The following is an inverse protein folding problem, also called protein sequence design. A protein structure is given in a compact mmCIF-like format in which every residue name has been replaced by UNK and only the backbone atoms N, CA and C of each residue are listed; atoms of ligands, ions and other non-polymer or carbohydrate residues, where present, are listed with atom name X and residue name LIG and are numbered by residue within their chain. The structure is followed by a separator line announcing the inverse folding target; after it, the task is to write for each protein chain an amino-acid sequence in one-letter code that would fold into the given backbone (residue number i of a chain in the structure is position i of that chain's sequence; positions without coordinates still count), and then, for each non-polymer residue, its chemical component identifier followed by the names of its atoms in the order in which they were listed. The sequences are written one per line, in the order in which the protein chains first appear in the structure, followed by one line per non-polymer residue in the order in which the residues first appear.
data_IF_307204218403
#
_entry.id   IF_307204218403
#
_cell.length_a   1.000
_cell.length_b   1.000
_cell.length_c   1.000
_cell.angle_alpha   90.00
_cell.angle_beta   90.00
_cell.angle_gamma   90.00
#
_symmetry.space_group_name_H-M   'P 1'
#
loop_
_entity.id
_entity.type
_entity.pdbx_description
1 polymer ?
#
# COMPACT_ATOMS: atom_id res chain seq x y z
N UNK A 1 -13.39 -14.38 -10.32
CA UNK A 1 -11.92 -15.03 -9.72
C UNK A 1 -10.97 -14.32 -10.06
N UNK A 2 -9.91 -13.24 -9.61
CA UNK A 2 -9.11 -12.67 -10.11
C UNK A 2 -7.38 -13.40 -9.78
N UNK A 3 -7.00 -12.64 -10.41
CA UNK A 3 -5.15 -13.17 -10.62
C UNK A 3 -4.38 -11.45 -9.82
N UNK A 4 -3.11 -12.02 -9.14
CA UNK A 4 -1.99 -11.08 -9.35
C UNK A 4 -1.26 -11.51 -10.32
N UNK A 5 -0.89 -10.79 -11.25
CA UNK A 5 0.26 -11.01 -12.48
C UNK A 5 1.57 -10.52 -11.94
N UNK A 6 1.47 -9.39 -11.47
CA UNK A 6 2.10 -8.03 -11.26
C UNK A 6 2.43 -7.64 -9.91
N UNK A 7 3.66 -7.14 -9.37
CA UNK A 7 4.08 -6.83 -8.38
C UNK A 7 5.45 -5.71 -8.86
N UNK A 8 5.06 -4.74 -7.81
CA UNK A 8 6.06 -3.83 -7.29
C UNK A 8 6.29 -3.31 -6.18
N UNK A 9 7.40 -3.06 -5.66
CA UNK A 9 7.45 -2.42 -4.45
C UNK A 9 8.87 -1.79 -4.50
N UNK A 10 8.65 -0.72 -3.22
CA UNK A 10 9.76 0.77 -3.19
C UNK A 10 9.87 0.99 -1.53
N UNK A 11 10.38 0.19 -0.82
CA UNK A 11 10.94 0.24 0.44
C UNK A 11 11.94 0.87 0.65
N UNK A 12 12.74 1.31 1.88
CA UNK A 12 13.90 1.50 2.30
C UNK A 12 14.64 0.30 2.27
N UNK A 13 14.20 -0.92 2.83
CA UNK A 13 14.36 -2.42 2.74
C UNK A 13 14.29 -2.83 1.53
N UNK A 14 13.70 -2.50 0.93
CA UNK A 14 13.73 -3.57 -0.43
C UNK A 14 13.20 -2.21 -1.52
N UNK A 15 14.42 -1.91 -2.16
CA UNK A 15 14.02 -0.95 -3.29
C UNK A 15 12.84 -1.04 -4.58
N UNK A 16 13.05 -2.49 -4.45
CA UNK A 16 12.46 -3.56 -5.71
C UNK A 16 12.26 -4.70 -5.37
N UNK A 17 11.22 -5.39 -6.80
CA UNK A 17 11.07 -6.84 -6.51
C UNK A 17 12.45 -7.52 -6.56
N UNK A 18 13.22 -7.13 -7.11
CA UNK A 18 14.69 -8.18 -7.83
C UNK A 18 15.17 -8.09 -6.04
N UNK A 19 14.57 -7.40 -4.96
CA UNK A 19 15.98 -7.41 -4.20
C UNK A 19 15.01 -8.24 -3.17
N UNK A 20 13.55 -8.53 -3.46
CA UNK A 20 13.19 -9.92 -2.63
C UNK A 20 13.17 -11.26 -3.33
N UNK A 21 14.11 -11.43 -4.29
CA UNK A 21 14.02 -13.03 -4.92
C UNK A 21 14.68 -14.12 -3.99
N UNK A 22 15.82 -13.20 -3.31
CA UNK A 22 16.06 -13.99 -2.28
C UNK A 22 15.93 -14.42 -0.98
N UNK A 23 14.96 -13.57 -0.42
CA UNK A 23 14.89 -12.94 1.32
C UNK A 23 14.34 -13.83 1.94
N UNK A 24 15.72 -13.74 3.00
CA UNK A 24 15.63 -15.04 4.55
C UNK A 24 14.92 -13.82 5.61
N UNK A 25 13.43 -13.82 5.61
CA UNK A 25 12.92 -13.11 6.73
C UNK A 25 13.36 -13.72 7.87
N UNK A 26 13.74 -14.93 8.49
CA UNK A 26 14.59 -15.26 9.85
C UNK A 26 15.96 -15.03 9.90
N UNK A 27 16.12 -14.37 9.02
CA UNK A 27 17.45 -14.19 9.17
C UNK A 27 17.90 -12.80 9.17
N UNK A 28 16.70 -12.06 8.70
CA UNK A 28 17.06 -10.83 8.09
C UNK A 28 17.06 -9.71 9.84
N UNK A 29 17.53 -8.67 9.54
CA UNK A 29 17.68 -8.11 10.87
C UNK A 29 16.58 -7.32 10.89
N UNK A 30 16.10 -6.81 12.22
CA UNK A 30 14.72 -5.90 12.14
C UNK A 30 15.70 -4.52 12.15
N UNK A 31 14.71 -3.44 11.67
CA UNK A 31 14.44 -2.33 11.92
C UNK A 31 15.23 -1.96 13.95
N UNK A 32 16.31 -0.86 13.44
CA UNK A 32 17.10 -0.24 14.57
C UNK A 32 15.82 0.66 15.03
N UNK A 33 15.36 0.81 16.20
CA UNK A 33 14.69 2.27 16.66
C UNK A 33 15.32 3.91 16.35
N UNK A 34 14.88 4.63 16.14
CA UNK A 34 15.32 5.34 15.71
C UNK A 34 16.00 6.18 16.91
N UNK A 35 17.30 6.59 16.55
CA UNK A 35 18.17 7.62 17.58
C UNK A 35 17.26 8.73 18.03
N UNK A 36 16.71 9.63 17.32
CA UNK A 36 15.94 10.81 17.66
C UNK A 36 15.00 11.00 16.57
N UNK A 37 14.09 11.50 16.94
CA UNK A 37 13.09 12.17 15.75
C UNK A 37 13.71 12.29 13.85
N UNK A 38 13.45 11.93 13.13
CA UNK A 38 14.07 12.37 12.03
C UNK A 38 15.47 11.54 11.19
N UNK A 39 15.51 10.34 11.89
CA UNK A 39 16.42 9.32 11.66
C UNK A 39 15.94 8.14 11.34
N UNK A 40 14.36 8.29 10.40
CA UNK A 40 13.74 7.46 10.11
C UNK A 40 13.74 7.01 8.76
N UNK A 41 13.52 6.05 8.18
CA UNK A 41 13.93 5.24 6.85
C UNK A 41 13.02 5.88 5.89
N UNK A 42 14.00 6.55 5.21
CA UNK A 42 13.05 7.12 3.88
C UNK A 42 13.35 5.91 2.84
N UNK A 43 12.61 5.71 1.99
CA UNK A 43 12.97 5.75 0.60
C UNK A 43 13.65 6.64 -0.08
N UNK A 44 14.68 6.62 -0.28
CA UNK A 44 15.42 7.86 -1.36
C UNK A 44 15.86 6.33 -2.77
N UNK A 45 14.92 6.57 -3.49
CA UNK A 45 14.83 5.81 -4.62
C UNK A 45 15.33 6.37 -5.97
N UNK A 46 15.69 6.02 -7.14
CA UNK A 46 15.97 6.51 -8.35
C UNK A 46 15.05 6.47 -9.35
N UNK A 47 14.08 7.56 -9.87
CA UNK A 47 13.27 7.37 -10.13
C UNK A 47 13.58 7.27 -12.05
N UNK A 48 13.75 5.78 -12.42
CA UNK A 48 14.34 5.67 -13.95
C UNK A 48 13.22 6.30 -15.27
N UNK A 49 11.99 6.66 -14.90
CA UNK A 49 10.61 6.56 -15.68
C UNK A 49 11.30 8.10 -16.43
N UNK A 50 11.49 8.68 -16.17
CA UNK A 50 11.57 10.07 -16.24
C UNK A 50 12.14 10.07 -17.72
N UNK A 51 12.57 9.58 -18.16
CA UNK A 51 13.09 9.48 -20.02
C UNK A 51 12.00 9.25 -20.80
N UNK A 52 11.01 8.44 -19.92
CA UNK A 52 9.83 7.46 -20.54
C UNK A 52 8.47 9.00 -20.53
N UNK A 53 8.59 10.02 -20.12
CA UNK A 53 7.42 10.97 -19.44
C UNK A 53 7.62 12.41 -20.10
N UNK A 54 6.90 12.76 -20.78
CA UNK A 54 6.96 14.60 -21.26
C UNK A 54 7.38 15.38 -19.60
N UNK A 55 8.02 16.98 -20.44
CA UNK A 55 8.92 17.00 -19.73
C UNK A 55 7.53 17.98 -18.71
N UNK A 56 6.39 18.42 -19.07
CA UNK A 56 5.58 19.03 -18.28
C UNK A 56 4.87 17.88 -17.06
N UNK A 57 4.68 16.46 -17.84
CA UNK A 57 3.93 15.51 -16.71
C UNK A 57 5.19 15.62 -15.67
N UNK A 58 6.63 15.36 -15.91
CA UNK A 58 7.39 15.60 -14.51
C UNK A 58 7.48 16.47 -13.91
N UNK A 59 7.07 18.04 -14.51
CA UNK A 59 6.71 19.17 -13.28
C UNK A 59 5.72 19.16 -12.55
N UNK A 60 4.59 18.16 -13.07
CA UNK A 60 3.55 17.52 -11.96
C UNK A 60 3.71 16.81 -11.00
N UNK A 61 4.84 15.67 -10.89
CA UNK A 61 5.27 14.98 -9.90
C UNK A 61 5.62 15.41 -8.57
N UNK A 62 4.95 14.59 -7.29
CA UNK A 62 5.43 14.98 -6.46
C UNK A 62 5.96 13.76 -5.89
N UNK A 63 7.03 13.58 -4.95
CA UNK A 63 7.91 12.26 -4.47
C UNK A 63 7.14 10.91 -4.43
N UNK A 64 5.67 10.76 -4.16
CA UNK A 64 4.61 10.09 -4.04
C UNK A 64 4.47 9.62 -4.78
N UNK A 65 3.81 10.38 -6.04
CA UNK A 65 3.17 10.12 -7.19
C UNK A 65 4.58 9.59 -7.71
N UNK A 66 5.97 10.16 -7.81
CA UNK A 66 7.11 9.13 -8.52
C UNK A 66 7.13 7.80 -8.04
N UNK A 67 7.05 7.86 -7.02
CA UNK A 67 6.93 5.99 -6.39
C UNK A 67 5.79 5.22 -6.95
N UNK A 68 5.02 5.88 -7.02
CA UNK A 68 3.08 5.43 -7.36
C UNK A 68 3.69 4.84 -8.77
N UNK A 69 4.34 5.64 -9.51
CA UNK A 69 4.25 5.60 -10.93
C UNK A 69 5.59 4.04 -11.04
N UNK A 70 6.70 4.11 -10.33
CA UNK A 70 7.94 3.27 -10.57
C UNK A 70 6.95 1.73 -10.00
N UNK A 71 6.88 1.82 -8.95
CA UNK A 71 5.83 0.26 -8.65
C UNK A 71 4.74 -0.15 -9.72
N UNK A 72 4.30 0.88 -10.14
CA UNK A 72 2.96 0.29 -11.04
C UNK A 72 3.81 0.19 -12.49
N UNK A 73 4.38 0.96 -13.02
CA UNK A 73 5.93 0.33 -13.74
C UNK A 73 6.20 -1.55 -13.99
N UNK A 74 6.81 -1.48 -12.47
CA UNK A 74 7.78 -2.67 -12.12
C UNK A 74 6.25 -3.96 -12.13
N UNK A 75 5.15 -3.60 -11.26
CA UNK A 75 3.89 -4.20 -11.60
C UNK A 75 3.31 -4.64 -13.36
N UNK A 76 3.58 -3.35 -13.88
CA UNK A 76 2.83 -3.61 -15.38
C UNK A 76 3.59 -4.22 -16.27
N UNK A 77 5.27 -3.97 -16.21
CA UNK A 77 6.24 -4.82 -16.91
C UNK A 77 6.09 -6.44 -16.51
N UNK A 78 6.24 -6.19 -15.26
CA UNK A 78 6.00 -7.95 -14.97
C UNK A 78 4.79 -8.41 -15.88
N UNK A 79 3.50 -8.13 -15.81
CA UNK A 79 2.38 -8.55 -15.97
C UNK A 79 1.94 -8.85 -17.51
N UNK A 80 3.32 -8.11 -18.02
CA UNK A 80 2.71 -7.51 -19.59
C UNK A 80 3.54 -8.88 -20.14
N UNK A 81 4.78 -10.08 -19.74
CA UNK A 81 5.24 -11.10 -19.99
C UNK A 81 5.84 -10.65 -20.99
N UNK A 82 6.69 -9.95 -21.15
CA UNK A 82 7.31 -9.20 -22.42
C UNK A 82 6.38 -8.74 -23.42
N UNK A 83 5.58 -9.02 -23.87
CA UNK A 83 4.49 -8.51 -24.62
C UNK A 83 3.25 -7.69 -24.02
N UNK A 84 3.65 -6.43 -25.30
CA UNK A 84 2.94 -5.43 -24.87
C UNK A 84 1.17 -5.44 -24.67
N UNK A 85 0.21 -4.66 -23.92
CA UNK A 85 -0.56 -4.54 -23.98
C UNK A 85 -1.45 -4.19 -25.30
N UNK A 86 -2.37 -4.64 -26.07
CA UNK A 86 -3.17 -4.32 -26.94
C UNK A 86 -4.42 -3.22 -26.93
N UNK A 87 -4.67 -2.28 -27.66
CA UNK A 87 -5.28 -1.06 -27.30
C UNK A 87 -7.02 -1.68 -27.11
N UNK A 88 -7.57 -2.77 -27.43
CA UNK A 88 -9.13 -3.01 -27.01
C UNK A 88 -8.57 -4.06 -25.18
N UNK A 89 -7.47 -4.15 -24.80
CA UNK A 89 -7.19 -4.57 -23.70
C UNK A 89 -7.48 -3.78 -22.86
N UNK A 90 -6.75 -2.11 -23.17
CA UNK A 90 -6.01 -0.98 -22.43
C UNK A 90 -7.80 -0.38 -21.86
N UNK A 91 -8.74 -0.43 -23.15
CA UNK A 91 -9.80 -0.29 -23.02
C UNK A 91 -10.42 -0.74 -21.35
N UNK A 92 -10.33 -1.78 -21.14
CA UNK A 92 -10.69 -2.25 -19.82
C UNK A 92 -10.16 -2.80 -18.72
N UNK A 93 -9.07 -1.71 -18.71
CA UNK A 93 -7.67 -1.63 -17.63
C UNK A 93 -7.81 -0.80 -16.99
N UNK A 94 -8.34 -0.53 -15.70
CA UNK A 94 -8.31 0.16 -14.72
C UNK A 94 -7.52 0.72 -13.93
N UNK A 95 -7.50 2.20 -13.31
CA UNK A 95 -6.37 2.17 -12.32
C UNK A 95 -6.53 2.46 -10.94
N UNK A 96 -6.76 1.89 -10.01
CA UNK A 96 -7.03 2.40 -8.09
C UNK A 96 -5.28 3.00 -7.62
N UNK A 97 -5.87 4.11 -7.05
CA UNK A 97 -4.53 4.76 -6.27
C UNK A 97 -4.68 5.27 -4.89
N UNK A 98 -3.84 4.87 -3.86
CA UNK A 98 -3.96 5.34 -2.94
C UNK A 98 -2.74 5.92 -2.65
N UNK A 99 -2.46 7.47 -3.08
CA UNK A 99 -1.43 8.36 -3.07
C UNK A 99 -1.76 9.40 -1.91
N UNK A 100 -1.09 9.77 -0.98
CA UNK A 100 -1.58 10.98 0.03
C UNK A 100 -0.55 12.40 -1.04
N UNK A 101 -1.61 13.17 -0.98
CA UNK A 101 -1.13 14.75 -0.99
C UNK A 101 -0.74 15.51 -0.01
N UNK A 102 -0.60 15.19 1.40
CA UNK A 102 -0.64 15.72 2.16
C UNK A 102 1.08 16.16 2.62
N UNK A 103 1.73 15.59 2.36
CA UNK A 103 3.57 16.11 2.37
C UNK A 103 3.18 17.54 1.09
N UNK A 104 3.22 17.35 0.03
CA UNK A 104 2.94 18.49 -0.89
C UNK A 104 2.13 19.52 -0.33
N UNK A 105 0.96 19.69 0.36
CA UNK A 105 0.23 20.28 0.79
C UNK A 105 0.78 21.21 1.81
N UNK A 106 1.48 20.69 3.00
CA UNK A 106 2.22 21.05 3.75
C UNK A 106 3.30 21.91 3.55
N UNK A 107 4.60 21.56 2.40
CA UNK A 107 5.38 22.12 1.80
C UNK A 107 5.03 23.55 0.75
N UNK A 108 3.77 23.28 0.47
CA UNK A 108 3.42 24.47 -0.57
C UNK A 108 2.64 25.18 0.46
N UNK A 109 1.76 25.10 1.08
CA UNK A 109 1.24 26.02 2.79
C UNK A 109 1.86 26.24 3.43
N UNK A 110 2.79 25.69 4.05
CA UNK A 110 3.15 26.42 5.33
C UNK A 110 4.01 27.36 4.69
N UNK A 111 5.22 28.13 4.15
CA UNK A 111 5.51 29.15 3.71
C UNK A 111 5.10 30.24 3.24
N UNK A 112 3.74 29.80 2.51
CA UNK A 112 2.75 30.79 2.56
C UNK A 112 2.02 31.12 3.49
N UNK A 113 1.60 30.16 4.60
CA UNK A 113 1.01 30.52 5.82
C UNK A 113 2.14 31.18 6.58
N UNK A 114 3.08 31.29 6.98
CA UNK A 114 4.26 32.03 7.20
C UNK A 114 4.60 33.42 7.01
N UNK A 115 4.05 33.88 5.39
CA UNK A 115 4.40 35.19 5.10
C UNK A 115 2.88 35.66 5.39
N UNK A 116 1.67 35.16 5.03
CA UNK A 116 0.48 35.85 5.28
C UNK A 116 -0.11 36.19 6.49
N UNK A 117 0.02 34.95 7.40
CA UNK A 117 -1.07 34.95 8.96
C UNK A 117 -1.94 33.83 8.43
N UNK A 118 -2.94 33.98 9.52
CA UNK A 118 -3.93 33.04 9.80
C UNK A 118 -4.84 34.35 9.33
N UNK A 119 -4.74 35.90 9.40
CA UNK A 119 -5.97 36.70 9.91
C UNK A 119 -6.41 36.98 9.13
N UNK A 120 -7.77 36.66 8.64
CA UNK A 120 -8.77 37.25 8.06
C UNK A 120 -9.01 37.35 6.21
N UNK A 121 -9.86 37.99 5.97
CA UNK A 121 -10.57 37.78 4.59
C UNK A 121 -9.36 38.09 3.21
N UNK A 122 -8.44 38.51 3.91
CA UNK A 122 -7.21 38.90 2.79
C UNK A 122 -6.88 37.44 2.38
N UNK A 123 -6.42 36.81 3.01
CA UNK A 123 -5.77 35.91 3.07
C UNK A 123 -5.82 35.04 1.80
N UNK A 124 -6.76 34.63 1.10
CA UNK A 124 -6.95 33.72 -0.37
C UNK A 124 -6.77 34.69 -0.94
N UNK A 125 -6.87 36.06 -0.98
CA UNK A 125 -6.66 36.53 -2.40
C UNK A 125 -5.12 37.29 -2.12
N UNK A 126 -4.18 37.00 -1.21
CA UNK A 126 -2.97 37.02 -1.29
C UNK A 126 -2.00 35.77 -1.32
N UNK A 127 -2.73 34.67 -0.91
CA UNK A 127 -2.24 32.93 -1.27
C UNK A 127 -2.36 33.21 -2.80
N UNK A 128 -3.44 33.41 -3.20
CA UNK A 128 -3.56 33.27 -4.86
C UNK A 128 -2.27 33.91 -5.59
N UNK A 129 -2.22 35.06 -5.39
CA UNK A 129 -1.43 35.58 -5.97
C UNK A 129 -0.32 34.71 -6.02
N UNK A 130 0.51 34.24 -4.80
CA UNK A 130 1.41 33.67 -4.73
C UNK A 130 1.54 32.33 -4.90
N UNK A 131 0.66 31.44 -4.99
CA UNK A 131 -0.09 29.89 -5.15
C UNK A 131 1.04 30.04 -6.55
N UNK A 132 1.10 28.79 -7.05
CA UNK A 132 1.73 28.15 -8.04
C UNK A 132 0.76 27.10 -8.77
N UNK A 133 -0.16 27.35 -9.83
CA UNK A 133 -1.12 26.54 -9.73
C UNK A 133 -0.74 25.23 -10.41
N UNK A 134 0.73 24.99 -10.61
CA UNK A 134 0.94 23.46 -10.67
C UNK A 134 1.39 22.65 -9.47
N UNK A 135 1.27 23.72 -8.40
CA UNK A 135 1.46 23.19 -6.86
C UNK A 135 -0.38 22.61 -6.59
N UNK A 136 -0.96 23.31 -7.02
CA UNK A 136 -2.13 22.64 -6.82
C UNK A 136 -2.72 21.26 -7.87
N UNK A 137 -1.90 21.04 -8.79
CA UNK A 137 -2.12 19.98 -9.13
C UNK A 137 -1.28 18.88 -8.66
N UNK A 138 -0.39 19.18 -7.86
CA UNK A 138 0.65 18.07 -7.13
C UNK A 138 -0.07 17.59 -6.53
N UNK A 139 -0.60 18.58 -5.54
CA UNK A 139 -1.95 18.01 -4.38
C UNK A 139 -2.77 17.63 -4.32
N UNK A 140 -3.15 17.20 -6.22
CA UNK A 140 -4.74 16.57 -6.14
C UNK A 140 -4.23 14.79 -6.19
N UNK A 141 -5.01 14.34 -5.04
CA UNK A 141 -4.82 12.51 -4.88
C UNK A 141 -5.31 11.89 -6.18
N UNK A 142 -5.61 12.46 -7.31
CA UNK A 142 -5.80 12.35 -8.98
C UNK A 142 -4.73 12.16 -9.83
N UNK A 143 -3.45 12.66 -9.30
CA UNK A 143 -2.39 12.92 -10.18
C UNK A 143 -2.09 11.65 -10.44
N UNK A 144 -1.55 11.03 -9.71
CA UNK A 144 -0.58 9.77 -9.58
C UNK A 144 -2.01 8.87 -10.61
N UNK A 145 -2.83 8.71 -10.55
CA UNK A 145 -3.43 7.97 -11.05
C UNK A 145 -4.16 8.10 -12.34
N UNK A 146 -3.91 9.53 -12.61
CA UNK A 146 -3.51 10.44 -14.20
C UNK A 146 -2.43 10.03 -15.44
N UNK A 147 -1.40 10.03 -14.45
CA UNK A 147 -0.04 9.94 -14.79
C UNK A 147 0.43 8.43 -14.81
N UNK A 148 -0.25 7.47 -14.27
CA UNK A 148 -0.49 5.93 -14.55
C UNK A 148 -0.56 5.44 -15.78
N UNK A 149 -2.36 6.02 -16.08
CA UNK A 149 -3.49 5.74 -17.09
C UNK A 149 -2.60 6.36 -18.11
N UNK A 150 -2.27 7.66 -18.29
CA UNK A 150 -1.58 8.52 -19.22
C UNK A 150 0.31 7.10 -19.61
N UNK A 151 0.72 6.80 -18.73
CA UNK A 151 2.06 6.38 -19.27
C UNK A 151 1.67 5.40 -19.84
N UNK A 152 0.40 4.58 -19.61
CA UNK A 152 0.26 3.07 -19.86
C UNK A 152 -0.93 2.49 -21.08
N UNK A 153 -1.51 4.16 -21.31
CA UNK A 153 -2.75 4.07 -22.38
C UNK A 153 -3.86 3.21 -21.61
N UNK A 154 -3.75 3.38 -20.44
CA UNK A 154 -5.22 2.69 -19.86
C UNK A 154 -6.22 4.18 -19.52
N UNK A 155 -7.31 3.25 -20.18
CA UNK A 155 -8.61 3.79 -20.47
C UNK A 155 -10.19 3.22 -19.49
N UNK A 156 -9.61 1.80 -18.36
CA UNK A 156 -10.68 1.66 -18.25
C UNK A 156 -11.16 2.00 -16.75
N UNK A 157 -12.51 2.08 -16.14
CA UNK A 157 -13.00 2.96 -15.17
C UNK A 157 -11.44 2.98 -13.86
N UNK A 158 -11.52 4.30 -12.88
CA UNK A 158 -10.91 3.86 -11.79
C UNK A 158 -10.83 5.03 -10.99
N UNK A 159 -10.46 5.00 -10.04
CA UNK A 159 -10.31 6.47 -8.93
C UNK A 159 -9.39 6.13 -7.81
N UNK A 160 -8.96 7.40 -7.14
CA UNK A 160 -7.80 7.16 -5.65
C UNK A 160 -9.35 6.89 -4.58
N UNK A 161 -8.45 6.13 -3.83
CA UNK A 161 -9.04 5.92 -2.57
C UNK A 161 -8.14 6.32 -1.64
N UNK A 162 -9.29 6.82 -0.24
CA UNK A 162 -8.59 7.07 0.59
C UNK A 162 -9.43 6.73 2.08
N UNK A 163 -8.71 5.56 2.70
CA UNK A 163 -9.23 4.84 3.75
C UNK A 163 -7.90 4.78 4.45
N UNK A 164 -7.53 5.50 5.13
CA UNK A 164 -6.46 5.89 5.81
C UNK A 164 -5.12 4.51 5.62
N UNK A 165 -4.61 3.70 6.62
CA UNK A 165 -3.62 2.30 6.51
C UNK A 165 -4.79 1.13 5.87
N UNK A 166 -5.94 1.27 5.48
CA UNK A 166 -6.58 0.44 4.24
C UNK A 166 -6.62 1.05 3.47
N UNK A 167 -6.14 2.14 2.57
CA UNK A 167 -6.25 2.46 1.52
C UNK A 167 -5.44 0.84 0.62
N UNK A 168 -4.41 0.82 0.54
CA UNK A 168 -4.06 -0.20 -0.61
C UNK A 168 -5.06 -1.40 -0.10
N UNK A 169 -5.21 -1.79 0.44
CA UNK A 169 -6.22 -3.39 0.54
C UNK A 169 -8.10 -2.53 -0.06
N UNK A 170 -8.60 -1.59 0.54
CA UNK A 170 -9.47 -1.22 -0.09
C UNK A 170 -9.38 -1.06 -1.81
N UNK A 171 -8.11 -0.47 -2.27
CA UNK A 171 -8.23 -0.27 -3.64
C UNK A 171 -7.89 -1.63 -4.36
N UNK A 172 -7.28 -3.14 -3.76
CA UNK A 172 -7.96 -4.21 -4.06
C UNK A 172 -8.99 -4.86 -3.87
N UNK A 173 -9.75 -4.47 -2.99
CA UNK A 173 -11.11 -5.05 -2.76
C UNK A 173 -11.78 -4.15 -4.19
N UNK A 174 -11.59 -2.92 -4.49
CA UNK A 174 -12.21 -2.70 -5.43
C UNK A 174 -11.93 -3.36 -6.98
N UNK A 175 -10.86 -3.57 -7.50
CA UNK A 175 -10.12 -3.81 -8.19
C UNK A 175 -10.50 -5.17 -8.30
N UNK A 176 -10.70 -5.94 -7.13
CA UNK A 176 -11.30 -7.37 -7.20
C UNK A 176 -12.64 -7.49 -7.43
N UNK A 177 -13.37 -6.69 -6.68
CA UNK A 177 -14.99 -6.49 -7.13
C UNK A 177 -15.65 -6.48 -8.25
N UNK A 178 -14.60 -5.06 -9.18
CA UNK A 178 -15.18 -4.91 -10.06
C UNK A 178 -14.69 -5.98 -11.39
N UNK A 179 -13.68 -6.61 -11.35
CA UNK A 179 -13.12 -7.78 -12.15
C UNK A 179 -14.27 -8.89 -11.66
N UNK A 180 -14.60 -9.10 -10.45
CA UNK A 180 -15.93 -10.23 -10.49
C UNK A 180 -16.96 -9.94 -11.31
N UNK A 181 -17.52 -8.59 -10.88
CA UNK A 181 -18.95 -8.42 -11.42
C UNK A 181 -18.67 -7.93 -12.82
N UNK A 182 -17.67 -7.68 -14.04
CA UNK A 182 -17.35 -8.25 -15.07
C UNK A 182 -17.15 -6.19 -15.36
N UNK A 183 -16.99 -5.82 -14.92
CA UNK A 183 -17.09 -4.10 -15.43
C UNK A 183 -15.57 -3.84 -15.51
N UNK A 184 -14.94 -4.26 -15.30
CA UNK A 184 -12.92 -4.57 -15.69
C UNK A 184 -12.97 -5.77 -16.22
N UNK A 185 -11.77 -6.12 -16.80
CA UNK A 185 -10.83 -7.13 -16.99
C UNK A 185 -9.71 -6.87 -16.12
N UNK A 186 -9.15 -6.19 -16.28
CA UNK A 186 -7.55 -5.66 -15.83
C UNK A 186 -7.73 -4.59 -14.55
N UNK A 187 -6.90 -4.48 -13.46
CA UNK A 187 -6.72 -3.28 -12.35
C UNK A 187 -4.81 -3.35 -12.75
N UNK A 188 -4.48 -1.98 -12.76
CA UNK A 188 -3.20 -1.41 -11.90
C UNK A 188 -3.76 -1.05 -10.70
N UNK A 189 -3.12 -1.63 -9.27
CA UNK A 189 -3.20 -0.80 -8.15
C UNK A 189 -1.89 -0.50 -7.64
N UNK A 190 -2.24 1.11 -7.24
CA UNK A 190 -0.80 1.81 -6.60
C UNK A 190 -0.97 2.47 -5.48
N UNK A 191 -0.09 2.32 -4.12
CA UNK A 191 -0.30 3.07 -2.96
C UNK A 191 0.85 3.42 -2.78
N UNK A 192 1.24 4.54 -1.77
CA UNK A 192 2.07 5.34 -1.19
C UNK A 192 1.84 5.86 -0.17
N UNK A 193 2.74 5.83 0.73
CA UNK A 193 2.37 6.00 2.32
C UNK A 193 3.76 6.69 2.32
N UNK A 194 3.62 7.63 3.36
CA UNK A 194 4.45 8.40 4.12
C UNK A 194 4.66 8.66 5.37
N UNK A 195 4.59 7.58 6.29
CA UNK A 195 4.65 8.04 8.04
C UNK A 195 5.60 8.73 8.30
N UNK A 196 6.72 9.08 7.64
CA UNK A 196 8.21 9.62 8.72
C UNK A 196 7.81 11.55 8.50
N UNK A 197 7.11 11.85 8.08
CA UNK A 197 6.61 13.28 7.42
C UNK A 197 6.56 13.58 9.32
N UNK A 198 7.27 15.03 9.21
CA UNK A 198 7.33 15.98 10.78
C UNK A 198 5.93 15.97 11.71
N UNK A 199 4.93 15.55 10.82
CA UNK A 199 3.67 15.44 11.57
C UNK A 199 3.42 14.70 11.83
N UNK A 200 3.18 13.52 10.96
CA UNK A 200 3.24 11.89 11.36
C UNK A 200 4.12 11.63 12.66
N UNK A 201 5.56 11.69 12.82
CA UNK A 201 6.47 11.26 13.76
C UNK A 201 5.69 12.37 14.60
N UNK A 202 5.84 13.77 14.71
CA UNK A 202 5.18 14.08 15.77
C UNK A 202 3.72 13.82 16.39
N UNK A 203 3.02 13.56 16.02
CA UNK A 203 1.56 12.49 16.26
C UNK A 203 1.76 11.57 16.97
N UNK A 204 2.98 10.35 16.26
CA UNK A 204 3.18 9.54 16.97
C UNK A 204 3.87 9.40 18.35
N UNK A 205 5.08 10.55 18.58
CA UNK A 205 5.51 10.82 19.75
C UNK A 205 4.66 11.55 20.89
N UNK A 206 3.57 12.28 20.64
CA UNK A 206 2.65 12.90 21.24
C UNK A 206 1.56 11.69 22.09
N UNK A 207 1.43 10.87 20.94
CA UNK A 207 0.95 9.66 21.66
C UNK A 207 1.46 8.45 22.40
N UNK A 208 2.55 8.80 22.52
CA UNK A 208 3.59 7.83 22.96
C UNK A 208 3.62 6.35 22.14
N UNK A 209 3.34 6.66 21.10
CA UNK A 209 3.81 5.62 19.93
C UNK A 209 4.78 5.08 19.51
N UNK A 210 5.99 6.38 19.04
CA UNK A 210 6.54 5.99 18.59
C UNK A 210 7.99 4.89 19.11
N UNK A 211 8.44 4.06 18.21
CA UNK A 211 9.57 3.46 18.80
C UNK A 211 10.81 4.05 18.73
N UNK A 212 11.57 4.09 20.12
CA UNK A 212 13.03 5.13 20.34
C UNK A 212 14.00 4.07 20.79
N UNK A 213 15.24 4.76 20.69
CA UNK A 213 16.11 3.62 21.79
C UNK A 213 15.40 3.99 23.26
N UNK A 214 15.09 4.88 23.50
CA UNK A 214 14.30 4.84 25.07
C UNK A 214 12.94 4.53 24.80
N UNK A 215 12.18 4.28 24.20
CA UNK A 215 10.85 3.39 24.05
C UNK A 215 11.20 2.51 23.05
N UNK A 216 11.62 1.01 23.10
CA UNK A 216 11.72 0.56 22.58
C UNK A 216 10.45 -0.78 21.64
N UNK A 217 9.41 -0.32 22.25
CA UNK A 217 8.09 -0.95 21.78
C UNK A 217 7.58 0.16 21.06
N UNK A 218 6.71 0.04 19.99
CA UNK A 218 6.20 0.87 19.28
C UNK A 218 6.16 1.20 17.95
N UNK A 219 6.34 2.04 17.17
CA UNK A 219 5.82 1.78 15.52
C UNK A 219 7.40 2.69 15.18
N UNK A 220 7.87 2.26 14.16
CA UNK A 220 8.71 2.80 13.52
C UNK A 220 8.51 2.99 11.93
N UNK A 221 8.33 4.58 11.74
CA UNK A 221 7.44 5.25 11.08
C UNK A 221 8.34 4.86 9.35
N UNK A 222 7.56 4.32 8.20
CA UNK A 222 8.42 4.38 7.27
C UNK A 222 7.80 5.15 5.88
N UNK A 223 8.77 5.61 4.92
CA UNK A 223 8.22 5.77 3.89
C UNK A 223 8.37 4.30 2.54
N UNK A 224 6.94 4.41 1.83
CA UNK A 224 7.19 3.05 1.18
C UNK A 224 5.93 2.94 -0.19
N UNK A 225 5.95 2.41 -0.84
CA UNK A 225 5.14 2.73 -1.79
C UNK A 225 5.20 0.74 -2.97
N UNK A 226 3.77 0.44 -3.31
CA UNK A 226 3.35 -1.17 -3.51
C UNK A 226 2.21 -1.08 -4.76
N UNK A 227 2.87 -1.64 -6.07
CA UNK A 227 2.37 -1.93 -7.12
C UNK A 227 1.40 -3.22 -7.07
N UNK A 228 0.67 -3.89 -8.05
CA UNK A 228 -0.15 -4.80 -8.27
C UNK A 228 -0.78 -4.61 -9.49
N UNK A 229 -0.85 -5.68 -10.07
CA UNK A 229 -1.48 -5.79 -11.81
C UNK A 229 -2.24 -6.85 -11.21
N UNK A 230 -3.97 -6.50 -11.69
CA UNK A 230 -4.78 -7.96 -11.08
C UNK A 230 -5.13 -7.96 -12.11
N UNK A 231 -5.72 -9.48 -12.62
CA UNK A 231 -6.45 -9.53 -14.25
C UNK A 231 -7.77 -10.92 -13.77
N UNK A 232 -8.62 -10.37 -14.25
CA UNK A 232 -9.42 -11.48 -14.59
C UNK A 232 -8.97 -13.30 -15.20
N UNK A 233 -8.03 -12.78 -15.97
CA UNK A 233 -7.57 -14.15 -16.81
C UNK A 233 -5.91 -13.73 -16.79
N UNK A 234 -5.17 -14.57 -15.98
CA UNK A 234 -3.42 -14.31 -16.34
C UNK A 234 -3.19 -14.40 -17.91
N UNK A 235 -2.25 -13.32 -18.86
CA UNK A 235 -1.90 -14.03 -20.20
C UNK A 235 -1.28 -14.95 -20.37
N UNK A 236 -1.30 -14.96 -21.70
CA UNK A 236 -0.28 -16.22 -22.23
C UNK A 236 1.22 -16.14 -21.81
N UNK A 237 1.86 -16.90 -20.58
CA UNK A 237 3.26 -17.09 -20.80
C UNK A 237 3.49 -16.00 -19.35
N UNK A 238 2.32 -15.42 -18.95
CA UNK A 238 2.36 -14.75 -17.77
C UNK A 238 1.95 -15.92 -16.64
N UNK A 239 2.94 -16.31 -15.61
CA UNK A 239 2.92 -16.87 -14.31
C UNK A 239 2.39 -15.77 -13.06
N UNK A 240 0.84 -16.59 -12.35
CA UNK A 240 0.45 -15.06 -11.36
C UNK A 240 1.18 -15.83 -10.43
N UNK A 241 1.42 -14.37 -9.82
CA UNK A 241 2.13 -14.60 -8.12
C UNK A 241 1.03 -14.88 -7.33
N UNK A 242 -0.51 -14.55 -7.36
CA UNK A 242 -1.48 -15.71 -6.51
C UNK A 242 -2.35 -15.13 -6.99
N UNK A 243 -3.43 -16.30 -6.82
CA UNK A 243 -4.76 -16.00 -6.63
C UNK A 243 -5.69 -15.23 -5.67
N UNK A 244 -6.81 -13.90 -6.27
CA UNK A 244 -7.38 -13.12 -5.00
C UNK A 244 -8.70 -14.37 -5.15
N UNK A 245 -8.95 -15.02 -3.57
CA UNK A 245 -9.70 -15.82 -3.36
C UNK A 245 -10.99 -14.73 -2.79
N UNK A 246 -10.40 -14.11 -1.71
CA UNK A 246 -11.89 -12.47 -1.09
C UNK A 246 -10.90 -11.60 -0.56
N UNK A 247 -11.65 -10.28 -0.54
CA UNK A 247 -11.11 -9.71 0.10
C UNK A 247 -12.07 -8.55 0.97
N UNK A 248 -12.04 -8.21 2.13
CA UNK A 248 -13.15 -7.95 3.03
C UNK A 248 -12.98 -6.26 3.47
N UNK A 249 -13.19 -5.81 4.20
CA UNK A 249 -13.59 -4.58 4.84
C UNK A 249 -14.31 -4.03 5.71
N UNK A 250 -14.19 -3.65 6.80
CA UNK A 250 -15.55 -3.26 7.95
C UNK A 250 -15.04 -2.03 8.21
N UNK A 251 -16.22 -1.13 8.25
CA UNK A 251 -15.99 0.64 8.72
C UNK A 251 -16.35 -0.36 10.35
N UNK A 252 -15.80 0.95 11.17
CA UNK A 252 -15.91 1.45 12.62
C UNK A 252 -15.28 2.80 12.63
N UNK A 253 -16.20 3.80 12.58
CA UNK A 253 -15.40 4.79 13.06
C UNK A 253 -14.73 4.81 14.56
N UNK A 254 -14.70 4.30 15.37
CA UNK A 254 -14.16 4.16 16.81
C UNK A 254 -12.47 3.72 16.91
N UNK A 255 -11.58 4.27 17.33
CA UNK A 255 -9.94 3.78 17.50
C UNK A 255 -9.36 2.62 17.74
N UNK A 256 -9.98 2.31 18.78
CA UNK A 256 -10.08 0.63 19.54
C UNK A 256 -10.74 -0.02 18.73
N UNK A 257 -10.20 -1.06 18.51
CA UNK A 257 -9.92 -2.78 17.64
C UNK A 257 -9.91 -3.60 18.91
N UNK A 258 -11.17 -4.77 19.03
CA UNK A 258 -11.09 -5.76 19.99
C UNK A 258 -10.77 -7.13 18.81
N UNK A 259 -11.44 -8.04 19.59
CA UNK A 259 -11.07 -9.19 18.90
C UNK A 259 -12.31 -9.84 18.71
N UNK A 260 -13.41 -9.22 19.32
CA UNK A 260 -14.75 -9.47 18.66
C UNK A 260 -14.56 -8.55 16.92
N UNK A 261 -14.23 -7.44 17.01
CA UNK A 261 -14.23 -6.96 15.48
C UNK A 261 -13.28 -7.78 14.95
N UNK A 262 -12.54 -8.46 15.12
CA UNK A 262 -12.05 -8.79 14.24
C UNK A 262 -12.22 -10.23 13.94
N UNK A 263 -12.89 -11.32 14.98
CA UNK A 263 -14.26 -12.42 14.69
C UNK A 263 -15.27 -11.78 13.62
N UNK A 264 -15.77 -10.66 13.86
CA UNK A 264 -16.53 -9.90 13.05
C UNK A 264 -16.24 -10.32 11.29
N UNK A 265 -14.87 -9.65 10.90
CA UNK A 265 -13.89 -9.59 9.97
C UNK A 265 -13.88 -11.15 9.50
N UNK A 266 -13.41 -12.14 10.00
CA UNK A 266 -12.73 -13.30 10.28
C UNK A 266 -13.69 -14.42 9.41
N UNK A 267 -15.13 -13.68 10.32
CA UNK A 267 -16.21 -14.78 10.11
C UNK A 267 -16.85 -14.88 8.53
N UNK A 268 -16.24 -13.79 7.58
CA UNK A 268 -16.65 -13.37 6.20
C UNK A 268 -15.78 -14.22 5.00
N UNK A 269 -14.68 -15.11 5.86
CA UNK A 269 -13.79 -15.92 4.84
C UNK A 269 -14.42 -17.25 5.50
N UNK A 270 -13.75 -18.07 4.91
CA UNK A 270 -13.92 -19.97 4.78
C UNK A 270 -13.13 -20.43 6.11
N UNK A 271 -13.61 -20.91 6.98
CA UNK A 271 -13.46 -21.71 8.02
C UNK A 271 -11.75 -22.76 7.53
N UNK A 272 -11.11 -23.10 8.80
CA UNK A 272 -9.73 -24.14 8.04
C UNK A 272 -10.59 -25.85 7.16
N UNK A 273 -11.25 -25.94 7.86
CA UNK A 273 -12.17 -27.34 6.58
C UNK A 273 -11.99 -26.56 5.50
N UNK A 274 -12.28 -25.53 5.06
CA UNK A 274 -12.64 -25.36 3.58
C UNK A 274 -11.49 -24.77 2.96
N UNK A 275 -10.02 -23.86 3.79
CA UNK A 275 -9.00 -23.32 3.01
C UNK A 275 -8.27 -24.12 3.52
N UNK A 276 -7.84 -24.50 4.64
CA UNK A 276 -6.67 -25.77 5.07
C UNK A 276 -6.47 -24.82 5.95
N UNK A 277 -4.74 -24.40 6.22
CA UNK A 277 -4.06 -24.10 7.64
C UNK A 277 -3.39 -22.99 6.45
N UNK A 278 -4.12 -21.67 7.19
CA UNK A 278 -3.85 -20.82 6.42
C UNK A 278 -2.29 -19.83 6.94
N UNK A 279 -1.70 -19.64 6.41
CA UNK A 279 -0.67 -18.41 7.16
C UNK A 279 -0.98 -16.86 7.03
N UNK A 280 -1.05 -16.44 8.42
CA UNK A 280 -1.50 -15.11 8.63
C UNK A 280 -0.63 -14.10 8.77
N UNK A 281 -0.70 -13.03 8.00
CA UNK A 281 0.25 -11.87 7.94
C UNK A 281 -0.31 -10.67 8.88
N UNK A 282 0.25 -11.01 9.73
CA UNK A 282 -0.50 -9.82 11.39
C UNK A 282 -0.19 -8.23 11.17
N UNK A 283 -0.91 -7.62 11.31
CA UNK A 283 -1.27 -6.43 11.08
C UNK A 283 0.27 -5.58 12.05
N UNK A 284 0.37 -5.35 13.40
CA UNK A 284 1.12 -6.25 13.89
C UNK A 284 2.21 -4.19 13.53
N UNK A 285 1.75 -3.26 13.31
CA UNK A 285 2.02 -1.68 13.31
C UNK A 285 3.41 -1.49 14.59
N UNK A 286 3.26 -2.10 15.66
CA UNK A 286 4.03 -1.84 16.75
C UNK A 286 3.12 -1.46 18.06
N UNK A 287 1.79 -1.59 17.93
CA UNK A 287 1.33 -0.94 19.09
C UNK A 287 0.61 -2.37 19.66
N UNK A 288 1.37 -2.32 20.70
CA UNK A 288 0.95 -3.85 21.53
C UNK A 288 -0.46 -4.15 21.82
N UNK A 289 -1.54 -3.37 22.06
CA UNK A 289 -2.92 -3.85 22.69
C UNK A 289 -3.58 -4.55 20.80
N UNK A 290 -3.43 -3.32 19.75
CA UNK A 290 -3.95 -3.67 18.51
C UNK A 290 -3.50 -5.53 18.23
N UNK A 291 -2.10 -5.53 18.41
CA UNK A 291 -1.81 -6.84 18.19
C UNK A 291 -1.70 -7.97 19.28
N UNK A 292 -2.64 -7.97 20.40
CA UNK A 292 -3.32 -9.01 21.22
C UNK A 292 -4.86 -9.00 20.84
N UNK A 293 -5.56 -8.07 20.12
CA UNK A 293 -6.63 -8.58 20.14
C UNK A 293 -7.18 -9.04 18.93
N UNK A 294 -5.82 -8.77 17.58
CA UNK A 294 -5.95 -9.45 16.39
C UNK A 294 -5.30 -10.78 16.89
N UNK A 295 -3.84 -11.63 17.55
CA UNK A 295 -3.74 -12.75 17.66
C UNK A 295 -4.54 -13.46 18.39
N UNK A 296 -5.44 -13.33 19.27
CA UNK A 296 -6.83 -13.55 19.96
C UNK A 296 -7.69 -14.33 19.09
N UNK A 297 -7.99 -13.27 17.96
CA UNK A 297 -9.17 -13.38 17.12
C UNK A 297 -8.37 -14.62 15.97
N UNK A 298 -7.53 -14.56 15.53
CA UNK A 298 -6.57 -15.62 14.58
C UNK A 298 -6.41 -16.49 14.93
N UNK A 299 -6.03 -16.79 16.58
CA UNK A 299 -6.12 -18.22 17.47
C UNK A 299 -7.55 -18.91 17.62
N UNK A 300 -8.43 -18.20 17.62
CA UNK A 300 -10.20 -18.48 17.91
C UNK A 300 -10.21 -18.88 16.61
N UNK A 301 -10.06 -18.36 15.18
CA UNK A 301 -10.44 -18.61 14.18
C UNK A 301 -10.04 -19.60 13.07
N UNK A 302 -8.48 -19.74 13.49
CA UNK A 302 -7.32 -20.36 12.82
C UNK A 302 -6.23 -21.07 13.55
N UNK A 303 -7.07 -21.98 15.00
CA UNK A 303 -6.07 -22.56 15.79
C UNK A 303 -4.48 -22.91 14.93
N UNK A 304 -4.63 -23.49 13.89
CA UNK A 304 -2.98 -24.23 13.50
C UNK A 304 -2.69 -23.24 12.56
N UNK A 305 -3.10 -22.03 12.34
CA UNK A 305 -2.48 -20.61 11.52
C UNK A 305 -1.33 -20.75 11.80
N UNK A 306 -0.52 -20.63 10.62
CA UNK A 306 1.17 -19.69 11.04
C UNK A 306 1.42 -17.95 10.77
N UNK A 307 1.81 -18.17 11.81
CA UNK A 307 1.46 -16.08 11.97
C UNK A 307 3.21 -15.50 11.28
N UNK A 308 2.57 -14.66 10.88
CA UNK A 308 4.31 -13.95 10.13
C UNK A 308 4.15 -12.28 10.22
N UNK A 309 4.74 -11.48 10.31
CA UNK A 309 4.92 -10.03 10.69
C UNK A 309 6.22 -9.37 10.10
N UNK A 310 5.72 -8.82 9.21
CA UNK A 310 7.06 -7.79 8.58
C UNK A 310 7.09 -6.23 8.36
N UNK A 311 6.11 -5.78 8.62
CA UNK A 311 6.71 -4.58 9.52
C UNK A 311 7.55 -4.15 10.40
N UNK A 312 8.13 -5.48 11.09
CA UNK A 312 9.64 -5.43 12.01
C UNK A 312 10.77 -4.70 11.34
N UNK A 313 10.55 -5.32 9.32
CA UNK A 313 11.38 -5.40 8.98
C UNK A 313 11.72 -4.21 8.03
N UNK A 314 10.18 -3.71 7.58
CA UNK A 314 10.14 -2.51 6.42
C UNK A 314 9.57 -1.40 7.18
N UNK A 315 9.33 -1.68 8.65
CA UNK A 315 8.23 0.00 9.15
C UNK A 315 6.69 -0.01 8.48
N UNK A 316 6.36 1.10 9.22
CA UNK A 316 4.97 1.31 9.39
C UNK A 316 4.84 2.30 7.77
N UNK A 317 4.34 2.27 6.91
CA UNK A 317 4.15 2.95 5.98
C UNK A 317 2.93 3.33 5.51
N UNK A 318 1.65 3.28 6.64
CA UNK A 318 0.32 3.67 6.56
C UNK A 318 -0.34 2.86 5.19
N UNK A 319 -0.89 3.65 4.24
CA UNK A 319 -1.60 3.61 3.22
C UNK A 319 -1.05 2.36 2.48
N UNK A 320 0.28 2.10 2.39
CA UNK A 320 0.46 1.09 1.50
C UNK A 320 0.91 -0.28 2.37
N UNK A 321 0.30 -0.07 3.66
CA UNK A 321 0.50 -1.56 4.44
C UNK A 321 0.78 -2.73 3.95
N UNK A 322 -1.02 -2.76 3.13
CA UNK A 322 -1.23 -4.27 3.49
C UNK A 322 -1.30 -5.36 2.20
N UNK A 323 -0.85 -3.83 0.84
CA UNK A 323 -0.15 -4.27 -0.26
C UNK A 323 1.30 -5.25 0.07
N UNK A 324 1.63 -3.90 0.69
CA UNK A 324 3.24 -4.47 1.04
C UNK A 324 3.37 -6.07 1.84
N UNK A 325 2.63 -6.00 2.74
CA UNK A 325 2.64 -7.19 3.50
C UNK A 325 2.46 -8.13 2.10
N UNK A 326 1.69 -8.42 1.70
CA UNK A 326 1.14 -9.17 0.55
C UNK A 326 2.15 -9.60 -0.27
N UNK A 327 3.05 -8.58 -0.70
CA UNK A 327 3.77 -8.60 -1.78
C UNK A 327 5.24 -9.57 -1.21
N UNK A 328 5.32 -9.16 0.01
CA UNK A 328 6.43 -9.69 1.40
C UNK A 328 6.05 -11.51 1.53
N UNK A 329 4.58 -11.41 1.66
CA UNK A 329 4.14 -12.82 1.99
C UNK A 329 4.56 -13.32 0.67
N UNK A 330 4.09 -13.09 -0.55
CA UNK A 330 4.35 -13.66 -1.73
C UNK A 330 5.33 -13.78 -1.90
N UNK A 331 6.68 -13.35 -1.79
CA UNK A 331 7.67 -13.73 -1.41
C UNK A 331 8.65 -14.40 -0.91
N UNK A 332 7.82 -14.74 0.95
CA UNK A 332 8.71 -15.57 1.86
C UNK A 332 8.82 -16.79 1.05
N UNK A 333 9.62 -17.56 1.79
CA UNK A 333 10.07 -18.77 1.12
C UNK A 333 9.42 -19.33 2.23
N UNK A 334 9.22 -18.67 3.12
CA UNK A 334 8.65 -20.01 4.49
C UNK A 334 6.70 -20.29 4.28
N UNK A 335 6.38 -19.43 3.04
CA UNK A 335 4.72 -19.85 3.08
C UNK A 335 5.12 -20.23 1.43
N UNK A 336 4.73 -21.79 1.42
CA UNK A 336 4.51 -22.60 0.98
C UNK A 336 4.08 -21.96 -0.63
N UNK A 337 3.81 -22.26 -2.14
CA UNK A 337 3.21 -22.41 -3.11
C UNK A 337 1.76 -23.17 -2.43
N UNK A 338 0.82 -23.01 -3.12
CA UNK A 338 -0.47 -23.38 -2.86
C UNK A 338 -0.94 -22.72 -1.67
N UNK A 339 -0.13 -22.55 -0.93
CA UNK A 339 -0.94 -22.31 0.72
C UNK A 339 -1.87 -20.82 0.82
N UNK A 340 -2.89 -20.92 1.54
CA UNK A 340 -3.85 -19.89 1.47
C UNK A 340 -3.00 -19.55 2.93
N UNK A 341 -3.49 -17.63 2.23
CA UNK A 341 -2.48 -16.01 2.79
C UNK A 341 -3.54 -15.36 3.12
N UNK A 342 -3.60 -14.88 4.42
CA UNK A 342 -4.39 -13.70 5.09
C UNK A 342 -3.67 -12.74 5.90
N UNK A 343 -3.92 -11.54 5.11
CA UNK A 343 -3.13 -10.29 4.97
C UNK A 343 -4.21 -9.40 5.93
N UNK A 344 -4.03 -9.11 7.15
CA UNK A 344 -4.66 -8.69 8.05
C UNK A 344 -4.23 -6.65 8.14
N UNK A 345 -5.47 -6.24 8.29
CA UNK A 345 -5.29 -4.55 8.19
C UNK A 345 -6.05 -3.81 8.89
N UNK A 346 -5.54 -2.69 9.95
CA UNK A 346 -6.67 -1.61 10.50
C UNK A 346 -6.38 -0.17 9.91
N UNK A 347 -7.57 0.04 9.89
CA UNK A 347 -6.92 1.69 9.64
C UNK A 347 -8.03 2.72 10.99
N UNK A 348 -6.96 3.21 11.33
CA UNK A 348 -7.67 3.82 12.29
C UNK A 348 -8.93 5.06 12.26
N UNK A 349 -9.73 4.87 13.32
CA UNK A 349 -10.83 5.48 12.95
C UNK A 349 -11.68 4.91 11.32
N UNK A 350 -11.08 4.15 11.03
CA UNK A 350 -11.86 3.54 9.67
C UNK A 350 -12.26 1.97 9.46
N UNK A 351 -11.87 1.35 10.49
CA UNK A 351 -12.03 -0.08 10.35
C UNK A 351 -11.20 -1.04 10.48
N UNK A 352 -11.20 -2.31 9.77
CA UNK A 352 -10.65 -3.35 9.83
C UNK A 352 -10.85 -3.99 8.30
N UNK A 353 -9.98 -4.54 7.79
CA UNK A 353 -9.48 -5.29 6.27
C UNK A 353 -8.96 -6.81 6.79
N UNK A 354 -9.13 -7.82 5.58
CA UNK A 354 -8.50 -8.59 5.53
C UNK A 354 -8.27 -8.58 3.81
N UNK A 355 -7.17 -9.21 3.61
CA UNK A 355 -6.86 -9.56 1.79
C UNK A 355 -6.55 -11.03 1.68
N UNK A 356 -7.48 -11.92 1.20
CA UNK A 356 -7.24 -14.04 1.21
C UNK A 356 -6.57 -13.83 0.00
N UNK A 357 -5.63 -14.57 -0.11
CA UNK A 357 -5.05 -14.70 -1.16
C UNK A 357 -4.59 -16.38 -1.50
N UNK A 358 -4.87 -17.05 -2.40
CA UNK A 358 -3.73 -18.52 -2.44
C UNK A 358 -2.26 -18.16 -3.67
N UNK A 359 -1.13 -18.36 -2.68
CA UNK A 359 0.21 -18.14 -2.89
C UNK A 359 0.21 -18.87 -4.27
N UNK A 360 0.65 -18.87 -5.68
CA UNK A 360 0.84 -19.53 -6.94
C UNK A 360 1.98 -19.89 -7.06
N UNK A 361 3.02 -18.71 -7.11
CA UNK A 361 4.27 -18.76 -7.59
C UNK A 361 5.33 -17.59 -6.25
N UNK A 362 6.82 -17.89 -6.57
CA UNK A 362 7.07 -16.31 -5.97
C UNK A 362 6.98 -15.23 -6.41
N UNK A 363 7.70 -14.29 -5.99
CA UNK A 363 8.25 -12.92 -7.03
C UNK A 363 9.31 -13.12 -8.24
N UNK A 364 9.18 -12.61 -9.01
CA UNK A 364 9.91 -12.67 -10.42
C UNK A 364 9.94 -13.76 -11.17
N UNK A 365 9.21 -14.70 -11.44
CA UNK A 365 9.30 -15.89 -11.65
C UNK A 365 8.27 -15.89 -13.07
#
# INVERSE_FOLDING_TARGET
MSYITGLGIATAAFPDIASLLDVDFAARALLAPAAKPGDYVRANLPFPLVQRMAREDRSLLNPGSRLALQVAAEAFDAASAGRPYTDEERERFAVFTGVEGEDATMAVLTPLHARHGLDGCGYFGEVKADLNPLDMLRLLTTNALYQISKLFGLRGEGYPLQRMSLTSLCALEEAHRQIEGGAIDRAVVAAVGDMTSADNVAAFEKMGLLRTTSHPVGIVPAFGAVGAVVERTPRDGCVPCAQVLDVHSLYKPDTSVSSADWSRLFARFPGEAALGVPHVVLYQNGEPSLGKAERNAVEQAWPNAVTHAYKPHVGYTGRANNLIDLVLAIADPAIPVGAPVLVNGIGVSSGLGAILVRKLSGVGR
#
